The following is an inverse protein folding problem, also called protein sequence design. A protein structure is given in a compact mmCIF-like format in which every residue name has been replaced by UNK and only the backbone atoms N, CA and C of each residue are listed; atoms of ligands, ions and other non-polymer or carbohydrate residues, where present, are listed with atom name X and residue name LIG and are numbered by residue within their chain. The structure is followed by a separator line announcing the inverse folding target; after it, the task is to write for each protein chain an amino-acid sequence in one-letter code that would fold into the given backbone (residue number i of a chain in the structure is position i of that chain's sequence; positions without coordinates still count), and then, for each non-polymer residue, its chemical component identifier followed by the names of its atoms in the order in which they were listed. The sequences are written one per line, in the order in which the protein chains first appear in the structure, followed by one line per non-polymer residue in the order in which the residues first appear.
data_IF_868810326968
#
_entry.id   IF_868810326968
#
_cell.length_a   1.000
_cell.length_b   1.000
_cell.length_c   1.000
_cell.angle_alpha   90.00
_cell.angle_beta   90.00
_cell.angle_gamma   90.00
#
_symmetry.space_group_name_H-M   'P 1'
#
loop_
_entity.id
_entity.type
_entity.pdbx_description
1 polymer ?
#
# COMPACT_ATOMS: atom_id res chain seq x y z
N UNK A 1 -7.49 -20.66 10.56
CA UNK A 1 -6.67 -19.32 10.49
C UNK A 1 -5.60 -19.60 9.73
N UNK A 2 -5.12 -19.36 8.51
CA UNK A 2 -3.88 -19.65 7.75
C UNK A 2 -2.89 -18.69 8.05
N UNK A 3 -2.00 -19.49 8.72
CA UNK A 3 0.03 -18.86 8.78
C UNK A 3 0.49 -18.65 7.93
N UNK A 4 1.61 -17.37 7.96
CA UNK A 4 2.14 -17.14 6.97
C UNK A 4 3.39 -18.57 7.27
N UNK A 5 3.99 -18.78 6.02
CA UNK A 5 4.81 -19.47 5.60
C UNK A 5 6.55 -19.13 6.30
N UNK A 6 7.60 -19.51 7.09
CA UNK A 6 8.46 -18.98 7.26
C UNK A 6 9.11 -18.47 5.92
N UNK A 7 9.13 -18.68 4.72
CA UNK A 7 9.60 -18.24 3.51
C UNK A 7 8.83 -16.51 3.29
N UNK A 8 7.61 -16.64 3.63
CA UNK A 8 6.54 -15.13 3.53
C UNK A 8 7.31 -14.26 4.72
N UNK A 9 7.55 -14.67 6.12
CA UNK A 9 8.20 -13.95 7.03
C UNK A 9 9.30 -13.67 6.82
N UNK A 10 10.23 -14.47 6.32
CA UNK A 10 11.81 -14.02 5.81
C UNK A 10 11.75 -12.68 4.46
N UNK A 11 10.41 -13.09 3.84
CA UNK A 11 10.40 -11.68 2.60
C UNK A 11 9.56 -10.59 3.35
N UNK A 12 8.84 -10.90 4.22
CA UNK A 12 8.56 -9.64 5.24
C UNK A 12 9.61 -8.98 6.04
N UNK A 13 10.53 -9.85 6.63
CA UNK A 13 11.70 -9.04 7.51
C UNK A 13 12.42 -8.69 6.23
N UNK A 14 13.17 -8.92 5.11
CA UNK A 14 13.77 -8.28 4.17
C UNK A 14 12.93 -7.03 3.77
N UNK A 15 11.70 -6.83 3.23
CA UNK A 15 11.20 -5.57 2.89
C UNK A 15 11.09 -4.75 3.91
N UNK A 16 11.07 -4.62 5.37
CA UNK A 16 11.37 -4.33 6.47
C UNK A 16 12.63 -3.73 6.63
N UNK A 17 13.97 -4.19 6.70
CA UNK A 17 15.04 -4.11 6.42
C UNK A 17 15.68 -2.75 5.24
N UNK A 18 14.86 -3.38 4.25
CA UNK A 18 15.54 -2.46 3.07
C UNK A 18 14.68 -0.84 3.10
N UNK A 19 13.28 -1.09 3.46
CA UNK A 19 12.50 0.25 3.59
C UNK A 19 12.83 0.93 4.71
N UNK A 20 12.72 0.66 5.85
CA UNK A 20 12.85 1.18 7.56
C UNK A 20 13.69 1.88 7.57
N UNK A 21 15.14 1.82 6.75
CA UNK A 21 16.22 3.45 6.83
C UNK A 21 14.85 4.60 6.08
N UNK A 22 14.64 4.23 4.96
CA UNK A 22 13.70 5.37 4.26
C UNK A 22 12.72 5.79 5.21
N UNK A 23 11.67 5.13 5.36
CA UNK A 23 10.53 5.26 6.77
C UNK A 23 10.96 6.34 7.76
N UNK A 24 12.19 6.15 7.97
CA UNK A 24 12.76 7.19 9.46
C UNK A 24 13.23 8.44 8.48
N UNK A 25 14.14 8.07 7.61
CA UNK A 25 14.86 9.66 7.06
C UNK A 25 13.19 10.46 6.50
N UNK A 26 12.03 9.94 6.30
CA UNK A 26 11.04 10.94 5.76
C UNK A 26 10.82 11.83 6.80
N UNK A 27 10.97 11.40 8.05
CA UNK A 27 10.52 12.51 9.10
C UNK A 27 11.35 13.70 8.74
N UNK A 28 12.63 13.72 8.19
CA UNK A 28 13.47 14.94 8.33
C UNK A 28 13.27 15.01 6.87
N UNK A 29 13.49 14.35 6.00
CA UNK A 29 13.50 14.72 4.17
C UNK A 29 12.34 15.27 3.86
N UNK A 30 11.09 14.52 3.87
CA UNK A 30 9.79 15.53 3.45
C UNK A 30 9.66 16.52 3.77
N UNK A 31 9.67 17.00 5.20
CA UNK A 31 8.87 18.53 6.05
C UNK A 31 10.60 19.51 4.91
N UNK A 32 11.70 19.12 5.24
CA UNK A 32 12.56 19.95 4.42
C UNK A 32 12.32 20.33 2.67
N UNK A 33 11.87 19.30 1.92
CA UNK A 33 12.25 19.20 0.53
C UNK A 33 10.27 20.05 0.40
N UNK A 34 9.63 19.69 0.85
CA UNK A 34 8.16 20.18 0.54
C UNK A 34 8.46 22.45 1.07
N UNK A 35 9.52 22.61 1.68
CA UNK A 35 9.49 24.26 1.73
C UNK A 35 10.45 24.50 0.77
N UNK A 36 10.63 23.81 -0.47
CA UNK A 36 10.93 24.29 -1.27
C UNK A 36 10.21 24.04 -2.84
N UNK A 37 8.78 23.50 -2.38
CA UNK A 37 7.88 22.72 -3.15
C UNK A 37 7.14 24.57 -3.33
N UNK A 38 6.62 25.06 -4.54
CA UNK A 38 5.76 25.94 -4.76
C UNK A 38 4.23 25.26 -4.65
N UNK A 39 2.73 26.00 -4.86
CA UNK A 39 1.74 25.90 -5.16
C UNK A 39 1.64 24.85 -6.26
N UNK A 40 1.89 24.90 -7.28
CA UNK A 40 1.79 24.56 -8.91
C UNK A 40 2.51 23.13 -8.75
N UNK A 41 3.39 22.95 -7.78
CA UNK A 41 4.33 21.43 -8.18
C UNK A 41 3.50 20.63 -7.92
N UNK A 42 3.80 19.39 -8.80
CA UNK A 42 3.25 18.09 -8.42
C UNK A 42 3.94 17.09 -7.84
N UNK A 43 5.39 17.31 -8.00
CA UNK A 43 6.15 16.33 -7.05
C UNK A 43 7.05 17.26 -6.41
N UNK A 44 7.56 16.57 -5.50
CA UNK A 44 9.13 16.59 -4.68
C UNK A 44 10.33 17.44 -5.57
N UNK A 45 11.39 17.49 -5.14
CA UNK A 45 12.01 17.87 -5.99
C UNK A 45 13.46 16.54 -5.95
N UNK A 46 14.08 16.70 -7.13
CA UNK A 46 14.60 15.32 -7.73
C UNK A 46 15.24 14.68 -6.87
N UNK A 47 16.40 15.69 -6.46
CA UNK A 47 17.05 14.81 -4.72
C UNK A 47 16.02 14.43 -3.31
N UNK A 48 14.36 14.50 -3.41
CA UNK A 48 13.35 13.75 -2.55
C UNK A 48 12.77 13.28 -3.61
N UNK A 49 12.62 12.81 -4.72
CA UNK A 49 11.94 12.23 -5.75
C UNK A 49 11.67 10.91 -4.69
N UNK A 50 12.28 9.85 -4.06
CA UNK A 50 12.14 8.90 -3.96
C UNK A 50 11.32 8.74 -2.36
N UNK A 51 10.71 9.69 -1.64
CA UNK A 51 9.91 9.97 -0.63
C UNK A 51 8.61 10.33 -1.41
N UNK A 52 8.61 10.34 -2.48
CA UNK A 52 7.07 11.12 -3.38
C UNK A 52 5.95 10.08 -3.42
N UNK A 53 4.87 10.22 -3.79
CA UNK A 53 3.74 9.10 -4.28
C UNK A 53 4.26 9.07 -5.61
N UNK A 54 3.85 7.50 -5.76
CA UNK A 54 4.06 7.31 -7.22
C UNK A 54 2.78 7.38 -8.37
N UNK A 55 1.78 7.12 -8.09
CA UNK A 55 0.76 7.68 -8.32
C UNK A 55 -0.17 8.76 -8.37
N UNK A 56 0.10 9.54 -7.29
CA UNK A 56 -0.10 10.70 -7.34
C UNK A 56 0.31 12.17 -7.02
N UNK A 57 1.37 12.03 -6.53
CA UNK A 57 2.60 13.18 -6.61
C UNK A 57 2.81 13.51 -4.81
N UNK A 58 2.60 14.67 -5.08
CA UNK A 58 2.69 15.40 -3.30
C UNK A 58 1.06 15.89 -3.06
N UNK A 59 0.38 15.95 -3.57
CA UNK A 59 -1.20 16.49 -4.02
C UNK A 59 -2.19 15.35 -3.22
N UNK A 60 -1.70 14.61 -3.62
CA UNK A 60 -2.59 13.24 -3.13
C UNK A 60 -4.02 12.86 -3.91
N UNK A 61 -4.19 11.92 -3.84
CA UNK A 61 -5.77 11.04 -4.61
C UNK A 61 -6.78 11.52 -4.38
N UNK A 62 -7.85 11.41 -5.21
CA UNK A 62 -9.36 11.83 -4.90
C UNK A 62 -9.69 11.99 -3.81
N UNK A 63 -9.72 10.79 -2.90
CA UNK A 63 -9.93 10.51 -1.60
C UNK A 63 -9.27 11.42 -0.44
N UNK A 64 -8.08 11.73 -1.11
CA UNK A 64 -7.31 12.90 0.24
C UNK A 64 -8.07 14.39 -0.47
N UNK A 65 -8.57 14.95 -1.59
CA UNK A 65 -8.92 15.48 -1.97
C UNK A 65 -10.34 16.43 -1.52
N UNK A 66 -11.29 15.09 -1.54
CA UNK A 66 -12.46 15.89 -1.64
C UNK A 66 -12.39 15.51 0.08
N UNK A 67 -12.03 14.21 0.64
CA UNK A 67 -12.65 13.54 2.64
C UNK A 67 -11.43 14.57 2.98
N UNK A 68 -10.31 14.59 2.98
CA UNK A 68 -9.54 15.12 4.29
C UNK A 68 -9.22 16.50 3.79
N UNK A 69 -8.90 17.29 2.62
CA UNK A 69 -8.78 18.60 2.67
C UNK A 69 -9.05 19.30 1.71
N UNK A 70 -10.58 19.26 1.28
CA UNK A 70 -11.05 20.16 0.29
C UNK A 70 -10.60 21.32 0.13
N UNK A 71 -10.54 22.02 -0.71
CA UNK A 71 -9.52 22.84 -1.80
C UNK A 71 -8.01 23.38 -1.10
N UNK A 72 -7.81 22.02 -0.04
CA UNK A 72 -6.60 22.68 0.87
C UNK A 72 -5.17 21.88 0.71
N UNK A 73 -5.51 21.00 -0.25
CA UNK A 73 -4.61 19.91 -0.74
C UNK A 73 -3.24 20.08 -1.40
N UNK A 74 -2.91 21.31 -2.06
CA UNK A 74 -1.59 21.93 -1.68
C UNK A 74 -1.06 22.69 -1.11
N UNK A 75 -1.41 22.86 0.35
CA UNK A 75 -1.26 23.78 1.82
C UNK A 75 0.03 22.57 2.05
N UNK A 76 1.34 22.96 2.57
CA UNK A 76 2.03 22.34 3.21
C UNK A 76 1.41 21.35 4.19
N UNK A 77 0.76 21.58 4.60
CA UNK A 77 0.36 20.71 5.80
C UNK A 77 -0.19 19.59 5.38
N UNK A 78 -1.16 19.82 4.01
CA UNK A 78 -2.02 18.54 3.40
C UNK A 78 -0.57 17.38 2.74
N UNK A 79 -0.15 18.40 1.97
CA UNK A 79 1.37 17.74 1.73
C UNK A 79 1.93 16.67 2.54
N UNK A 80 2.57 17.36 3.29
CA UNK A 80 2.81 16.82 4.52
C UNK A 80 2.43 15.51 5.07
N UNK A 81 1.00 15.78 5.49
CA UNK A 81 -0.12 14.63 6.30
C UNK A 81 0.07 13.58 4.89
N UNK A 82 0.19 13.98 3.77
CA UNK A 82 -0.17 12.94 2.59
C UNK A 82 1.24 11.76 2.69
N UNK A 83 1.88 12.92 2.31
CA UNK A 83 3.83 11.93 2.05
C UNK A 83 4.30 11.36 3.46
N UNK A 84 4.02 11.88 4.94
CA UNK A 84 3.96 10.79 5.88
C UNK A 84 3.07 9.70 6.03
N UNK A 85 1.89 9.86 5.21
CA UNK A 85 1.13 8.65 5.32
C UNK A 85 1.29 7.76 4.49
N UNK A 86 1.81 8.09 3.17
CA UNK A 86 2.17 7.14 1.82
C UNK A 86 3.84 7.25 1.87
N UNK A 87 4.46 7.20 3.10
CA UNK A 87 5.84 7.26 3.13
C UNK A 87 6.23 6.77 1.89
N UNK A 88 7.99 7.24 1.08
CA UNK A 88 8.76 6.36 0.15
C UNK A 88 7.92 5.56 -0.88
N UNK A 89 7.22 6.16 -1.25
CA UNK A 89 6.20 5.60 -2.14
C UNK A 89 7.34 5.17 -3.58
N UNK A 90 7.44 6.14 -3.60
CA UNK A 90 8.73 5.93 -5.03
C UNK A 90 9.67 4.52 -5.16
N UNK A 91 10.28 5.12 -3.71
CA UNK A 91 11.35 4.17 -3.40
C UNK A 91 10.39 2.42 -3.18
N UNK A 92 9.83 2.30 -2.61
CA UNK A 92 8.92 1.25 -2.58
C UNK A 92 9.06 0.81 -4.24
N UNK A 93 8.22 1.36 -4.67
CA UNK A 93 7.91 1.16 -6.26
C UNK A 93 9.18 0.79 -7.06
N UNK A 94 10.22 1.40 -6.83
CA UNK A 94 11.27 1.28 -7.83
C UNK A 94 12.34 0.05 -7.23
N UNK A 95 12.61 -0.29 -5.94
CA UNK A 95 13.10 -1.46 -5.41
C UNK A 95 12.36 -2.88 -4.94
N UNK A 96 11.09 -2.63 -4.51
CA UNK A 96 10.74 -3.60 -4.47
C UNK A 96 9.65 -3.96 -5.29
N UNK A 97 9.11 -3.01 -5.50
CA UNK A 97 8.06 -3.07 -6.74
C UNK A 97 7.11 -4.26 -7.32
N UNK A 98 6.23 -4.86 -7.43
CA UNK A 98 5.92 -5.62 -8.29
C UNK A 98 5.24 -5.08 -9.45
N UNK A 99 5.48 -5.34 -10.72
CA UNK A 99 5.12 -5.06 -11.91
C UNK A 99 4.08 -5.74 -12.23
N UNK A 100 2.53 -5.53 -12.55
CA UNK A 100 1.62 -6.08 -12.90
C UNK A 100 1.60 -6.99 -14.21
N UNK A 101 2.04 -6.43 -15.09
CA UNK A 101 2.90 -7.00 -16.46
C UNK A 101 3.62 -8.10 -16.22
N UNK A 102 4.39 -8.35 -15.12
CA UNK A 102 5.31 -9.47 -15.33
C UNK A 102 5.12 -11.15 -13.99
N UNK A 103 3.42 -10.56 -13.91
CA UNK A 103 2.97 -11.34 -13.27
C UNK A 103 2.33 -12.51 -14.27
N UNK A 104 2.79 -13.82 -13.90
CA UNK A 104 2.15 -14.76 -14.70
C UNK A 104 0.72 -15.22 -14.25
N UNK A 105 -0.22 -14.58 -14.50
CA UNK A 105 -1.72 -14.61 -14.67
C UNK A 105 -2.21 -15.91 -14.09
N UNK A 106 -1.81 -16.95 -14.61
CA UNK A 106 -2.37 -18.54 -14.74
C UNK A 106 -1.89 -18.60 -12.76
N UNK A 107 -1.16 -17.98 -12.27
CA UNK A 107 -0.39 -18.54 -10.69
C UNK A 107 -1.31 -17.67 -10.05
N UNK A 108 -1.62 -16.92 -10.00
CA UNK A 108 -2.73 -15.90 -9.57
C UNK A 108 -3.62 -16.53 -8.66
N UNK A 109 -2.97 -16.91 -7.01
CA UNK A 109 -3.93 -17.71 -5.99
C UNK A 109 -4.54 -16.57 -5.04
N UNK A 110 -5.89 -16.73 -4.86
CA UNK A 110 -6.68 -15.83 -3.73
C UNK A 110 -7.32 -17.05 -3.23
N UNK A 111 -7.35 -16.46 -1.68
CA UNK A 111 -7.43 -17.38 -0.75
C UNK A 111 -7.86 -16.17 -0.03
N UNK A 112 -9.59 -17.08 0.89
CA UNK A 112 -10.34 -16.39 2.14
C UNK A 112 -11.14 -15.13 0.91
N UNK A 113 -11.54 -13.85 1.67
CA UNK A 113 -12.20 -12.84 1.37
C UNK A 113 -11.46 -11.72 0.59
N UNK A 114 -11.27 -11.43 -0.49
CA UNK A 114 -10.99 -10.15 -1.57
C UNK A 114 -11.53 -9.26 -0.66
N UNK A 115 -12.63 -9.19 0.12
CA UNK A 115 -12.98 -7.86 0.42
C UNK A 115 -12.89 -7.90 1.66
N UNK A 116 -11.78 -8.14 2.13
CA UNK A 116 -11.76 -8.41 3.44
C UNK A 116 -10.88 -6.69 3.79
N UNK A 117 -10.53 -6.31 3.02
CA UNK A 117 -10.00 -4.59 3.04
C UNK A 117 -10.96 -3.63 3.37
N UNK A 118 -12.33 -3.77 2.72
CA UNK A 118 -13.09 -2.95 2.45
C UNK A 118 -14.29 -3.20 3.69
N UNK A 119 -14.17 -4.08 4.24
CA UNK A 119 -15.69 -4.45 5.64
C UNK A 119 -15.58 -3.40 6.70
N UNK A 120 -15.27 -2.24 6.28
CA UNK A 120 -15.03 -1.12 7.81
C UNK A 120 -14.55 -1.79 9.46
N UNK A 121 -14.00 -2.69 9.27
CA UNK A 121 -13.24 -3.43 10.46
C UNK A 121 -14.96 -3.98 11.06
N UNK A 122 -16.06 -4.23 10.51
CA UNK A 122 -17.45 -4.60 11.19
C UNK A 122 -16.57 -6.06 11.81
N UNK A 123 -16.27 -6.86 10.61
CA UNK A 123 -15.75 -8.59 10.81
C UNK A 123 -14.68 -8.46 10.80
N UNK A 124 -14.14 -9.60 11.76
CA UNK A 124 -12.67 -10.48 11.52
C UNK A 124 -12.85 -11.13 10.59
N UNK A 125 -11.81 -10.90 9.21
CA UNK A 125 -11.60 -11.66 8.38
C UNK A 125 -10.13 -11.61 7.66
N UNK A 126 -9.84 -12.30 6.70
CA UNK A 126 -8.60 -12.48 6.23
C UNK A 126 -8.30 -13.03 4.67
N UNK A 127 -7.46 -12.55 4.02
CA UNK A 127 -7.25 -12.71 2.65
C UNK A 127 -5.86 -13.03 2.74
N UNK A 128 -5.27 -14.15 1.64
CA UNK A 128 -3.94 -14.03 0.60
C UNK A 128 -3.60 -14.30 -0.58
N UNK A 129 -3.57 -13.53 -1.04
CA UNK A 129 -2.99 -13.47 -2.64
C UNK A 129 -1.62 -13.81 -2.59
N UNK A 130 -1.49 -14.89 -3.75
CA UNK A 130 -0.34 -15.58 -4.04
C UNK A 130 0.11 -15.35 -5.62
N UNK A 131 1.40 -14.97 -5.96
CA UNK A 131 1.41 -14.79 -7.70
C UNK A 131 3.50 -15.42 -7.33
N UNK A 132 3.15 -16.19 -8.84
CA UNK A 132 4.71 -16.01 -9.47
C UNK A 132 4.97 -15.39 -10.54
N UNK A 133 6.29 -14.52 -9.96
CA UNK A 133 6.60 -13.41 -11.86
C UNK A 133 6.64 -14.20 -12.66
N UNK A 134 6.77 -14.03 -13.93
CA UNK A 134 7.61 -14.89 -15.14
C UNK A 134 9.03 -15.19 -14.91
N UNK A 135 9.66 -14.57 -13.84
CA UNK A 135 11.01 -15.19 -13.97
C UNK A 135 11.24 -16.38 -12.87
N UNK A 136 9.85 -16.52 -12.01
CA UNK A 136 10.12 -17.76 -11.25
C UNK A 136 9.83 -17.42 -9.73
N UNK A 137 9.93 -16.16 -9.55
CA UNK A 137 10.10 -15.40 -8.28
C UNK A 137 8.58 -15.45 -7.89
N UNK A 138 8.49 -15.74 -6.44
CA UNK A 138 7.12 -15.82 -5.68
C UNK A 138 6.62 -14.46 -5.00
N UNK A 139 5.87 -13.91 -5.18
CA UNK A 139 4.95 -12.91 -4.18
C UNK A 139 3.91 -13.05 -3.20
N UNK A 140 3.44 -12.24 -2.20
CA UNK A 140 2.02 -12.60 -1.51
C UNK A 140 1.85 -11.22 -1.14
N UNK A 141 0.78 -11.36 -0.75
CA UNK A 141 -0.34 -10.19 0.22
C UNK A 141 -1.26 -10.91 0.97
N UNK A 142 -1.08 -10.61 2.51
CA UNK A 142 -1.82 -10.89 3.31
C UNK A 142 -2.31 -9.87 3.74
N UNK A 143 -3.66 -9.61 4.31
CA UNK A 143 -4.09 -9.04 4.69
C UNK A 143 -5.40 -9.62 5.71
N UNK A 144 -5.63 -9.23 6.87
CA UNK A 144 -6.11 -9.03 7.76
C UNK A 144 -6.69 -8.07 8.49
N UNK A 145 -8.38 -8.13 9.14
CA UNK A 145 -8.97 -7.52 9.74
C UNK A 145 -9.34 -8.40 10.84
N UNK A 146 -8.88 -7.79 12.46
CA UNK A 146 -9.37 -8.44 13.48
C UNK A 146 -10.48 -7.31 14.54
N UNK A 147 -11.65 -7.74 14.75
CA UNK A 147 -12.34 -6.90 15.32
C UNK A 147 -12.38 -7.21 17.13
N UNK A 148 -11.98 -6.43 17.44
CA UNK A 148 -12.17 -6.79 18.98
C UNK A 148 -13.59 -6.65 19.52
N UNK A 149 -13.70 -7.34 20.96
CA UNK A 149 -14.48 -6.85 21.99
C UNK A 149 -14.72 -6.28 23.21
N UNK A 150 -15.38 -6.14 23.91
CA UNK A 150 -15.82 -5.82 25.11
C UNK A 150 -15.92 -4.29 25.05
N UNK A 151 -14.68 -3.42 25.93
CA UNK A 151 -14.21 -2.36 25.80
C UNK A 151 -14.11 -1.48 24.57
N UNK A 152 -12.60 -2.68 23.99
CA UNK A 152 -12.22 -2.06 22.07
C UNK A 152 -13.40 -2.44 21.10
N UNK A 153 -14.65 -2.66 21.56
CA UNK A 153 -16.06 -2.78 20.75
C UNK A 153 -16.15 -2.05 19.57
N UNK A 154 -15.70 -0.90 19.83
CA UNK A 154 -15.35 0.18 18.53
C UNK A 154 -14.02 0.34 17.48
N UNK A 155 -13.38 -0.73 17.99
CA UNK A 155 -11.79 -0.79 16.97
C UNK A 155 -11.74 -1.91 16.45
N UNK A 156 -10.59 -1.89 15.35
CA UNK A 156 -10.27 -3.11 14.97
C UNK A 156 -8.47 -2.91 14.81
N UNK A 157 -7.83 -4.07 14.83
CA UNK A 157 -6.48 -4.18 14.35
C UNK A 157 -6.53 -4.43 12.35
N UNK A 158 -5.90 -4.05 11.66
CA UNK A 158 -5.77 -3.77 10.52
C UNK A 158 -4.24 -4.33 10.39
N UNK A 159 -3.81 -5.57 9.48
CA UNK A 159 -2.81 -6.38 9.15
C UNK A 159 -2.49 -6.60 7.32
N UNK A 160 -1.26 -5.59 7.24
CA UNK A 160 -1.14 -5.96 5.97
C UNK A 160 0.02 -6.59 5.82
N UNK A 161 0.77 -7.56 4.99
CA UNK A 161 1.71 -7.38 4.96
C UNK A 161 2.33 -8.14 3.26
N UNK A 162 3.53 -7.97 3.09
CA UNK A 162 4.17 -8.65 1.66
C UNK A 162 3.99 -7.64 0.64
N UNK A 163 3.32 -7.45 -0.62
CA UNK A 163 2.76 -6.49 -1.00
C UNK A 163 1.63 -6.44 -1.78
N UNK A 164 0.75 -5.35 -1.98
CA UNK A 164 -0.32 -5.26 -2.52
C UNK A 164 -1.04 -5.57 -3.69
N UNK A 165 -0.91 -7.11 -3.30
CA UNK A 165 -1.44 -7.89 -4.52
C UNK A 165 -3.07 -8.00 -4.80
N UNK A 166 -3.89 -7.41 -3.50
CA UNK A 166 -5.37 -7.21 -3.61
C UNK A 166 -5.66 -6.71 -4.53
N UNK A 167 -5.29 -5.78 -5.55
CA UNK A 167 -5.11 -5.53 -6.65
C UNK A 167 -5.63 -5.92 -7.45
N UNK A 168 -4.45 -7.53 -7.74
CA UNK A 168 -4.74 -8.40 -8.48
C UNK A 168 -5.86 -9.55 -8.36
N UNK A 169 -6.11 -9.85 -6.81
CA UNK A 169 -6.94 -10.85 -6.50
C UNK A 169 -8.01 -11.39 -7.77
N UNK A 170 -8.05 -12.60 -7.90
CA UNK A 170 -9.01 -12.88 -8.82
C UNK A 170 -8.13 -13.07 -10.52
N UNK A 171 -7.22 -12.75 -10.40
CA UNK A 171 -6.21 -12.37 -11.96
C UNK A 171 -6.46 -13.84 -12.45
N UNK A 172 -6.34 -13.72 -13.84
CA UNK A 172 -6.33 -15.26 -14.57
C UNK A 172 -5.75 -15.04 -15.53
N UNK A 173 -5.62 -16.21 -16.71
CA UNK A 173 -5.58 -15.90 -17.91
C UNK A 173 -6.36 -15.55 -18.71
N UNK A 174 -7.67 -15.33 -18.41
CA UNK A 174 -8.87 -15.04 -19.10
C UNK A 174 -9.08 -13.20 -19.01
N UNK A 175 -8.71 -12.64 -17.80
CA UNK A 175 -9.26 -11.81 -17.41
C UNK A 175 -7.86 -10.68 -17.06
N UNK A 176 -6.77 -11.12 -17.58
CA UNK A 176 -5.37 -10.23 -17.13
C UNK A 176 -5.57 -8.91 -17.88
N UNK A 177 -6.21 -8.72 -18.70
CA UNK A 177 -6.31 -7.45 -19.89
C UNK A 177 -6.79 -6.46 -18.63
N UNK A 178 -7.87 -6.92 -17.88
CA UNK A 178 -9.12 -6.04 -17.22
C UNK A 178 -8.18 -5.19 -15.68
N UNK A 179 -6.53 -6.34 -15.78
CA UNK A 179 -5.64 -5.56 -14.55
C UNK A 179 -4.48 -4.67 -15.21
N UNK A 180 -4.38 -4.61 -16.53
CA UNK A 180 -3.41 -3.75 -17.06
C UNK A 180 -4.33 -2.39 -17.71
N UNK A 181 -5.33 -1.80 -17.43
CA UNK A 181 -6.07 -1.16 -18.00
C UNK A 181 -5.63 0.07 -17.79
N UNK A 182 -5.46 1.70 -18.26
CA UNK A 182 -4.54 3.10 -18.24
C UNK A 182 -4.57 2.66 -16.41
N UNK A 183 -5.97 3.25 -15.78
CA UNK A 183 -6.58 3.11 -14.79
C UNK A 183 -6.07 2.03 -13.89
N UNK A 184 -5.08 0.77 -13.88
CA UNK A 184 -4.86 0.12 -12.76
C UNK A 184 -3.21 0.53 -12.85
N UNK A 185 -2.88 0.21 -11.51
CA UNK A 185 -1.70 0.24 -11.39
C UNK A 185 -0.51 -0.88 -11.81
N UNK A 186 0.20 0.31 -12.33
CA UNK A 186 1.25 -1.05 -12.68
C UNK A 186 2.19 -1.62 -12.43
N UNK A 187 2.38 -0.91 -10.98
CA UNK A 187 3.53 -1.76 -10.11
C UNK A 187 2.62 -1.50 -8.60
N UNK A 188 2.77 -2.93 -8.13
CA UNK A 188 2.20 -3.17 -6.48
C UNK A 188 3.17 -3.09 -5.78
N UNK A 189 3.45 -1.55 -4.81
CA UNK A 189 4.18 -1.79 -4.05
C UNK A 189 4.29 -2.78 -2.64
N UNK A 190 4.95 -2.82 -1.84
CA UNK A 190 5.46 -3.57 -0.90
C UNK A 190 4.59 -3.20 0.46
N UNK A 191 4.26 -3.69 0.96
CA UNK A 191 3.28 -2.85 2.78
C UNK A 191 3.69 -3.99 3.39
N UNK A 192 3.99 -3.38 4.90
CA UNK A 192 4.00 -3.94 6.49
C UNK A 192 3.58 -3.02 7.13
N UNK A 193 1.70 -3.29 6.81
CA UNK A 193 1.25 -2.15 7.74
C UNK A 193 0.30 -2.64 9.17
N UNK A 194 0.53 -2.50 10.56
CA UNK A 194 -0.17 -2.83 11.27
C UNK A 194 -0.77 -1.61 12.10
N UNK A 195 -1.97 -1.49 11.67
CA UNK A 195 -2.61 -0.62 12.32
C UNK A 195 -3.66 -1.37 13.54
N UNK A 196 -3.49 -1.17 14.78
CA UNK A 196 -3.98 -1.98 16.06
C UNK A 196 -5.43 -1.11 16.71
N UNK A 197 -5.52 0.11 16.32
CA UNK A 197 -6.58 1.06 16.47
C UNK A 197 -7.31 1.52 15.66
N UNK A 198 -7.32 0.80 14.98
CA UNK A 198 -8.72 1.63 13.70
C UNK A 198 -10.00 1.91 14.33
N UNK A 199 -10.74 2.73 14.06
CA UNK A 199 -12.17 3.16 14.48
C UNK A 199 -13.11 2.27 13.44
N UNK A 200 -14.24 1.34 14.01
CA UNK A 200 -14.45 0.66 12.81
C UNK A 200 -15.99 1.95 12.04
N UNK A 201 -15.89 1.81 10.93
CA UNK A 201 -17.06 2.25 10.25
C UNK A 201 -18.28 1.51 9.83
N UNK A 202 -19.53 1.96 10.35
CA UNK A 202 -20.75 1.65 10.04
C UNK A 202 -21.50 2.06 8.93
#
# INVERSE_FOLDING_TARGET
MRKLTAKQICQVIKNIIIELPFEILAFLVVPIALLSCKKEDEHLPRWASWFDDPDYGINGDKGWKNEHFPEKERTYYARLRWLLRNRIGVFSVKFLGVRVRDIDASSVVTQGNPKVTSNGGIVSDWCLVICKLKNGKERFGYYRTIRYGGILKNFYCRIYLGWKLMDVAGMNEMNVGKYLEVGDKPVLKSVWAINPLKRVKH
#
